data_IF_070928077945
#
_entry.id   IF_070928077945
#
_cell.length_a   1.000
_cell.length_b   1.000
_cell.length_c   1.000
_cell.angle_alpha   90.00
_cell.angle_beta   90.00
_cell.angle_gamma   90.00
#
_symmetry.space_group_name_H-M   'P 1'
#
loop_
_entity.id
_entity.type
_entity.pdbx_description
1 polymer ?
#
# COMPACT_ATOMS: atom_id res chain seq x y z
N UNK A 1 -0.14 -31.36 -42.00
CA UNK A 1 0.90 -31.41 -40.89
C UNK A 1 0.22 -31.83 -40.10
N UNK A 2 0.27 -33.21 -39.45
CA UNK A 2 -0.23 -33.80 -37.92
C UNK A 2 -0.41 -32.30 -36.86
N UNK A 3 -1.42 -31.79 -36.53
CA UNK A 3 -1.37 -30.92 -35.19
C UNK A 3 -1.20 -32.02 -34.29
N UNK A 4 -0.65 -31.46 -33.10
CA UNK A 4 -0.61 -31.66 -31.89
C UNK A 4 -0.96 -31.16 -30.95
N UNK A 5 -1.91 -30.94 -29.84
CA UNK A 5 -2.76 -30.48 -28.94
C UNK A 5 -2.90 -30.88 -27.56
N UNK A 6 -2.32 -30.19 -26.57
CA UNK A 6 -2.52 -30.85 -25.26
C UNK A 6 -3.66 -31.47 -25.41
N UNK A 7 -4.31 -32.52 -24.28
CA UNK A 7 -5.45 -32.88 -23.91
C UNK A 7 -6.49 -31.70 -23.83
N UNK A 8 -6.45 -30.98 -23.11
CA UNK A 8 -7.35 -30.02 -22.26
C UNK A 8 -8.00 -29.16 -23.55
N UNK A 9 -7.00 -28.71 -24.46
CA UNK A 9 -7.35 -28.30 -26.10
C UNK A 9 -7.79 -28.68 -26.42
N UNK A 10 -7.68 -30.06 -26.99
CA UNK A 10 -8.72 -31.19 -27.66
C UNK A 10 -10.14 -31.49 -26.88
N UNK A 11 -10.41 -31.51 -25.57
CA UNK A 11 -11.53 -31.68 -25.46
C UNK A 11 -12.17 -30.29 -25.14
N UNK A 12 -11.61 -28.95 -25.03
CA UNK A 12 -12.37 -27.99 -25.44
C UNK A 12 -12.90 -27.79 -26.84
N UNK A 13 -11.58 -28.07 -27.60
CA UNK A 13 -12.58 -27.92 -28.96
C UNK A 13 -13.47 -29.03 -29.46
N UNK A 14 -13.45 -30.33 -28.97
CA UNK A 14 -14.54 -31.12 -28.74
C UNK A 14 -15.98 -30.43 -28.33
N UNK A 15 -16.13 -29.96 -27.16
CA UNK A 15 -17.17 -28.90 -26.76
C UNK A 15 -17.79 -27.97 -27.65
N UNK A 16 -16.93 -27.07 -28.28
CA UNK A 16 -16.88 -25.99 -29.21
C UNK A 16 -17.68 -26.32 -30.55
N UNK A 17 -17.23 -27.87 -31.10
CA UNK A 17 -17.64 -28.14 -31.91
C UNK A 17 -18.99 -28.67 -32.01
N UNK A 18 -19.41 -28.87 -30.96
CA UNK A 18 -20.60 -29.61 -30.65
C UNK A 18 -21.85 -27.99 -30.32
N UNK A 19 -21.30 -27.38 -30.09
CA UNK A 19 -22.20 -26.02 -30.48
C UNK A 19 -22.35 -25.58 -31.69
N UNK A 20 -24.18 -25.04 -31.98
CA UNK A 20 -24.20 -24.47 -33.76
C UNK A 20 -23.47 -22.96 -33.29
N UNK A 21 -23.42 -22.50 -32.33
CA UNK A 21 -22.77 -21.00 -32.34
C UNK A 21 -22.08 -20.72 -31.41
N UNK A 22 -21.51 -19.44 -31.77
CA UNK A 22 -20.21 -18.84 -30.75
C UNK A 22 -20.89 -18.59 -29.39
N UNK A 23 -19.46 -18.83 -28.65
CA UNK A 23 -20.44 -19.13 -27.01
C UNK A 23 -18.95 -18.12 -26.42
N UNK A 24 -19.78 -17.70 -25.49
CA UNK A 24 -18.44 -16.48 -24.37
C UNK A 24 -17.87 -17.42 -23.25
N UNK A 25 -16.51 -16.94 -23.58
CA UNK A 25 -15.82 -17.73 -22.46
C UNK A 25 -16.05 -17.93 -21.14
N UNK A 26 -17.08 -16.82 -20.45
CA UNK A 26 -17.44 -16.85 -19.11
C UNK A 26 -18.22 -18.29 -19.07
N UNK A 27 -19.40 -18.77 -19.71
CA UNK A 27 -20.04 -19.75 -20.28
C UNK A 27 -19.80 -20.53 -19.95
N UNK A 28 -18.63 -21.19 -21.54
CA UNK A 28 -17.71 -21.90 -21.87
C UNK A 28 -17.14 -22.73 -20.49
N UNK A 29 -16.32 -21.58 -19.69
CA UNK A 29 -15.64 -21.72 -18.31
C UNK A 29 -16.34 -22.35 -17.32
N UNK A 30 -17.15 -21.90 -16.86
CA UNK A 30 -18.45 -22.54 -15.96
C UNK A 30 -19.08 -23.25 -16.72
N UNK A 31 -19.51 -23.92 -18.02
CA UNK A 31 -19.96 -25.38 -18.01
C UNK A 31 -19.21 -26.37 -18.07
N UNK A 32 -17.35 -26.20 -18.50
CA UNK A 32 -16.62 -27.07 -18.83
C UNK A 32 -16.48 -27.36 -17.25
N UNK A 33 -16.38 -26.79 -16.00
CA UNK A 33 -15.74 -26.29 -14.50
C UNK A 33 -14.58 -26.34 -14.87
N UNK A 34 -13.55 -24.93 -15.74
CA UNK A 34 -12.17 -24.78 -15.90
C UNK A 34 -11.93 -23.48 -15.51
N UNK A 35 -11.00 -23.54 -15.09
CA UNK A 35 -10.53 -22.02 -14.57
C UNK A 35 -10.26 -21.33 -16.03
N UNK A 36 -11.15 -19.80 -16.06
CA UNK A 36 -11.38 -19.03 -16.83
C UNK A 36 -9.85 -19.19 -17.38
N UNK A 37 -8.91 -18.19 -17.26
CA UNK A 37 -7.04 -18.40 -17.31
C UNK A 37 -6.74 -19.62 -18.01
N UNK A 38 -7.25 -21.10 -17.73
CA UNK A 38 -6.73 -21.95 -18.39
C UNK A 38 -7.15 -22.37 -19.67
N UNK A 39 -8.62 -21.94 -20.22
CA UNK A 39 -9.39 -21.69 -21.04
C UNK A 39 -8.81 -20.63 -21.96
N UNK A 40 -8.32 -19.76 -21.70
CA UNK A 40 -7.92 -19.02 -22.60
C UNK A 40 -6.44 -18.94 -23.26
N UNK A 41 -6.15 -19.94 -21.76
CA UNK A 41 -4.35 -20.37 -22.82
C UNK A 41 -5.02 -21.26 -23.75
N UNK A 42 -5.72 -22.11 -23.31
CA UNK A 42 -6.26 -23.30 -24.48
C UNK A 42 -6.78 -22.75 -25.60
N UNK A 43 -7.37 -21.54 -25.55
CA UNK A 43 -8.33 -21.03 -26.62
C UNK A 43 -6.94 -20.03 -27.64
N UNK A 44 -6.05 -19.76 -27.55
CA UNK A 44 -4.32 -19.28 -28.06
C UNK A 44 -4.09 -20.60 -28.55
N UNK A 45 -3.56 -21.73 -27.95
CA UNK A 45 -3.50 -22.70 -28.64
C UNK A 45 -3.88 -23.36 -30.02
N UNK A 46 -5.31 -22.63 -29.80
CA UNK A 46 -6.19 -23.14 -31.06
C UNK A 46 -5.74 -21.96 -32.15
N UNK A 47 -5.59 -20.40 -31.62
CA UNK A 47 -4.95 -19.63 -32.56
C UNK A 47 -3.73 -19.95 -33.13
N UNK A 48 -2.98 -20.38 -31.96
CA UNK A 48 -1.53 -20.37 -33.20
C UNK A 48 -1.74 -21.94 -34.07
N UNK A 49 -2.73 -22.69 -33.98
CA UNK A 49 -3.13 -23.61 -35.11
C UNK A 49 -3.96 -23.69 -36.17
N UNK A 50 -4.71 -22.07 -36.24
CA UNK A 50 -5.34 -21.83 -37.24
C UNK A 50 -6.77 -22.19 -36.71
N UNK A 51 -7.30 -23.23 -35.69
CA UNK A 51 -8.65 -23.79 -35.33
C UNK A 51 -9.42 -23.33 -34.82
N UNK A 52 -9.03 -21.96 -34.32
CA UNK A 52 -10.24 -21.01 -33.70
C UNK A 52 -9.67 -19.51 -33.46
N UNK A 53 -10.75 -19.09 -32.33
CA UNK A 53 -10.05 -17.79 -31.35
C UNK A 53 -11.16 -16.91 -31.12
N UNK A 54 -10.73 -15.64 -30.44
CA UNK A 54 -11.89 -15.00 -29.47
C UNK A 54 -12.39 -13.49 -30.54
N UNK A 55 -13.26 -12.85 -30.20
CA UNK A 55 -13.97 -11.74 -30.18
C UNK A 55 -14.22 -11.10 -29.04
N UNK A 56 -13.40 -9.57 -29.17
CA UNK A 56 -13.36 -8.78 -27.63
C UNK A 56 -15.15 -7.92 -28.14
N UNK A 57 -15.76 -7.73 -27.33
CA UNK A 57 -17.38 -7.30 -27.42
C UNK A 57 -17.29 -6.19 -26.12
N UNK A 58 -17.37 -4.89 -26.61
CA UNK A 58 -17.68 -4.08 -25.36
C UNK A 58 -18.80 -4.38 -24.64
N UNK A 59 -19.39 -4.59 -23.39
CA UNK A 59 -20.40 -4.72 -23.08
C UNK A 59 -20.16 -3.64 -21.77
N UNK A 60 -21.30 -2.61 -21.74
CA UNK A 60 -21.56 -1.90 -20.56
C UNK A 60 -22.63 -2.19 -19.73
N UNK A 61 -21.94 -2.43 -18.24
CA UNK A 61 -22.53 -3.04 -17.06
C UNK A 61 -22.86 -2.19 -16.28
N UNK A 62 -23.93 -1.55 -15.97
CA UNK A 62 -25.10 -0.16 -15.27
C UNK A 62 -25.09 -0.82 -13.71
N UNK A 63 -24.37 -0.50 -12.41
CA UNK A 63 -25.14 -0.63 -11.32
C UNK A 63 -25.63 0.84 -10.51
N UNK A 64 -26.04 0.82 -9.81
CA UNK A 64 -26.64 1.97 -8.75
C UNK A 64 -24.92 2.24 -7.71
N UNK A 65 -24.84 3.92 -7.81
CA UNK A 65 -23.88 3.91 -6.96
C UNK A 65 -24.70 4.28 -5.00
N UNK A 66 -23.76 4.62 -4.31
CA UNK A 66 -23.91 4.91 -2.95
C UNK A 66 -24.97 5.42 -2.57
N UNK A 67 -25.21 6.74 -3.37
CA UNK A 67 -26.89 7.50 -3.28
C UNK A 67 -28.22 6.76 -3.74
N UNK A 68 -27.97 6.12 -5.05
CA UNK A 68 -28.66 5.25 -5.55
C UNK A 68 -28.92 4.21 -5.01
N UNK A 69 -28.62 3.36 -4.35
CA UNK A 69 -28.42 2.37 -3.20
C UNK A 69 -29.44 2.84 -2.00
N UNK A 70 -29.14 4.19 -1.29
CA UNK A 70 -29.92 4.42 -0.49
C UNK A 70 -31.39 5.00 -0.54
N UNK A 71 -31.51 5.43 -2.14
CA UNK A 71 -32.59 5.56 -2.64
C UNK A 71 -33.67 4.48 -3.16
N UNK A 72 -32.89 3.59 -3.07
CA UNK A 72 -33.67 1.89 -3.62
C UNK A 72 -34.18 1.50 -2.44
N UNK A 73 -33.65 1.67 -0.89
CA UNK A 73 -33.93 1.17 0.33
C UNK A 73 -34.81 2.51 0.73
N UNK A 74 -34.49 3.50 0.71
CA UNK A 74 -35.30 4.75 1.18
C UNK A 74 -36.66 5.04 0.44
N UNK A 75 -36.65 4.90 -0.32
CA UNK A 75 -37.42 5.49 -1.44
C UNK A 75 -36.50 6.87 -2.41
N UNK A 76 -37.03 7.64 -3.45
CA UNK A 76 -36.95 8.64 -4.01
C UNK A 76 -37.02 9.83 -2.76
N UNK A 77 -36.15 10.77 -3.68
CA UNK A 77 -36.63 12.45 -2.25
C UNK A 77 -38.35 12.38 -2.71
N UNK A 78 -38.79 12.57 -3.86
CA UNK A 78 -40.28 12.76 -3.47
C UNK A 78 -41.12 11.48 -3.25
N UNK A 79 -40.98 10.26 -2.90
CA UNK A 79 -41.26 9.54 -2.50
C UNK A 79 -41.43 10.03 -1.04
N UNK A 80 -40.09 9.78 -0.21
CA UNK A 80 -39.82 10.16 1.21
C UNK A 80 -40.49 11.95 1.31
N UNK A 81 -40.99 12.91 0.44
CA UNK A 81 -41.63 13.55 0.95
C UNK A 81 -42.98 13.57 1.07
N UNK A 82 -43.77 13.25 0.33
CA UNK A 82 -44.95 12.63 -0.11
C UNK A 82 -45.14 11.63 1.23
N UNK A 83 -44.56 10.66 1.54
CA UNK A 83 -44.70 10.02 3.04
C UNK A 83 -44.73 10.57 4.04
N UNK A 84 -43.99 11.59 3.94
CA UNK A 84 -43.51 12.50 5.38
C UNK A 84 -45.08 13.08 5.56
N UNK A 85 -45.92 13.89 4.61
CA UNK A 85 -47.04 14.41 4.45
C UNK A 85 -47.78 13.61 4.86
N UNK A 86 -47.99 12.92 4.06
CA UNK A 86 -48.98 11.62 4.70
C UNK A 86 -49.19 11.11 6.04
N UNK A 87 -47.99 10.84 6.51
CA UNK A 87 -47.70 9.89 7.81
C UNK A 87 -47.82 11.38 9.22
N UNK A 88 -48.11 12.54 8.36
CA UNK A 88 -48.20 13.86 9.24
C UNK A 88 -49.67 14.33 8.93
N UNK A 89 -50.62 13.99 8.41
CA UNK A 89 -51.60 13.97 7.53
C UNK A 89 -51.79 15.62 7.09
N UNK A 90 -50.80 16.26 6.90
CA UNK A 90 -50.65 17.31 6.50
C UNK A 90 -51.36 17.84 4.49
N UNK A 91 -51.96 18.31 4.06
CA UNK A 91 -52.54 18.62 2.87
C UNK A 91 -52.15 19.46 2.28
N UNK A 92 -52.05 20.84 3.02
CA UNK A 92 -50.93 22.05 3.28
C UNK A 92 -50.13 22.33 3.61
N UNK A 93 -48.68 22.85 3.11
CA UNK A 93 -47.94 23.01 4.10
C UNK A 93 -46.66 24.43 3.46
N UNK A 94 -46.15 25.08 4.14
CA UNK A 94 -45.44 25.98 3.79
C UNK A 94 -43.66 25.45 3.53
N UNK A 95 -42.99 25.66 2.07
CA UNK A 95 -42.16 25.12 1.87
C UNK A 95 -41.15 25.09 3.33
N UNK A 96 -40.69 26.56 3.59
CA UNK A 96 -39.38 26.27 4.37
C UNK A 96 -39.93 25.64 5.86
N UNK A 97 -41.39 25.59 6.13
CA UNK A 97 -41.71 24.64 7.31
C UNK A 97 -41.76 23.04 7.04
N UNK A 98 -41.49 22.73 5.97
CA UNK A 98 -41.46 20.99 5.27
C UNK A 98 -40.20 20.74 4.87
N UNK A 99 -38.95 22.14 4.58
CA UNK A 99 -38.00 21.99 4.56
C UNK A 99 -37.51 21.93 6.17
N UNK A 100 -37.62 21.83 7.37
CA UNK A 100 -37.35 22.09 8.23
C UNK A 100 -37.76 20.79 8.86
N UNK A 101 -38.74 20.18 8.52
CA UNK A 101 -39.48 18.75 8.91
C UNK A 101 -38.50 17.79 8.24
N UNK A 102 -38.57 18.00 7.14
CA UNK A 102 -37.77 16.78 6.21
C UNK A 102 -36.19 16.58 6.45
N UNK A 103 -35.69 17.08 6.84
CA UNK A 103 -34.18 16.87 7.73
C UNK A 103 -33.51 16.69 6.26
N UNK A 104 -34.17 17.11 4.97
CA UNK A 104 -32.92 17.03 3.92
C UNK A 104 -32.00 18.03 3.64
N UNK A 105 -30.98 17.67 2.98
CA UNK A 105 -30.63 19.07 2.40
C UNK A 105 -30.50 19.87 1.70
N UNK A 106 -30.92 21.85 1.86
CA UNK A 106 -31.70 22.26 1.16
C UNK A 106 -31.81 21.83 -0.73
N UNK A 107 -30.84 21.60 -1.12
CA UNK A 107 -30.55 21.08 -2.87
C UNK A 107 -31.12 20.13 -2.97
N UNK A 108 -31.34 18.83 -2.04
CA UNK A 108 -31.86 17.35 -2.27
C UNK A 108 -33.40 17.80 -1.96
N UNK A 109 -34.17 18.91 -1.13
CA UNK A 109 -35.40 19.27 -1.09
C UNK A 109 -36.40 20.02 -2.09
N UNK A 110 -35.45 20.80 -2.69
CA UNK A 110 -35.93 21.45 -4.06
C UNK A 110 -36.02 20.09 -5.07
N UNK A 111 -35.22 19.16 -5.21
CA UNK A 111 -35.06 18.47 -6.15
C UNK A 111 -36.50 17.69 -6.29
N UNK A 112 -36.62 17.08 -4.67
CA UNK A 112 -37.97 16.17 -4.76
C UNK A 112 -39.09 17.11 -4.52
N UNK A 113 -38.99 18.36 -4.70
CA UNK A 113 -40.32 19.44 -4.79
C UNK A 113 -40.33 19.44 -5.89
N UNK A 114 -39.57 19.79 -7.13
CA UNK A 114 -39.81 19.77 -8.17
C UNK A 114 -40.04 18.21 -9.33
N UNK A 115 -39.99 17.03 -8.60
CA UNK A 115 -40.21 15.89 -8.89
C UNK A 115 -41.50 15.33 -8.75
N UNK A 116 -41.96 15.96 -7.46
CA UNK A 116 -43.44 15.77 -6.80
C UNK A 116 -44.01 16.64 -7.80
N UNK A 117 -44.17 17.83 -8.20
CA UNK A 117 -44.90 18.93 -9.06
C UNK A 117 -44.80 18.40 -10.84
N UNK A 118 -43.52 17.22 -11.24
CA UNK A 118 -43.61 16.69 -12.48
C UNK A 118 -44.50 15.41 -12.45
N UNK A 119 -44.59 14.93 -11.70
CA UNK A 119 -45.33 13.55 -10.75
C UNK A 119 -46.82 14.12 -11.26
N UNK A 120 -47.29 15.65 -10.92
CA UNK A 120 -48.66 16.08 -11.03
C UNK A 120 -49.28 15.48 -9.19
N UNK A 121 -48.40 15.44 -8.36
CA UNK A 121 -48.48 15.52 -7.07
C UNK A 121 -49.06 16.49 -6.22
N UNK A 122 -48.10 17.48 -6.44
CA UNK A 122 -48.68 18.78 -5.67
C UNK A 122 -48.74 20.19 -6.76
N UNK A 123 -49.50 20.74 -6.32
CA UNK A 123 -49.77 22.47 -6.91
C UNK A 123 -48.98 23.78 -5.39
N UNK A 124 -48.54 24.32 -6.36
CA UNK A 124 -47.64 25.71 -5.39
C UNK A 124 -48.68 26.94 -5.70
N UNK A 125 -49.04 27.70 -4.89
CA UNK A 125 -50.00 29.04 -4.94
C UNK A 125 -48.45 29.94 -4.18
N UNK A 126 -48.56 31.16 -5.14
CA UNK A 126 -47.34 32.49 -4.95
C UNK A 126 -48.56 33.44 -4.05
N UNK A 127 -49.76 33.34 -4.45
CA UNK A 127 -50.93 34.67 -4.47
C UNK A 127 -50.38 35.73 -3.27
N UNK A 128 -50.27 34.77 -1.93
CA UNK A 128 -50.13 35.16 -0.31
C UNK A 128 -48.84 36.09 -0.26
N UNK A 129 -47.62 35.73 -0.67
CA UNK A 129 -46.59 35.80 -0.42
C UNK A 129 -45.77 35.09 0.85
N UNK A 130 -46.29 33.85 0.77
CA UNK A 130 -46.11 32.65 1.27
C UNK A 130 -45.67 31.49 0.16
N UNK A 131 -45.17 30.73 0.17
CA UNK A 131 -44.76 29.83 -0.75
C UNK A 131 -45.34 28.46 -0.68
N UNK A 132 -46.37 27.99 -0.44
CA UNK A 132 -46.99 27.13 -0.07
C UNK A 132 -47.13 25.62 -1.30
N UNK A 133 -47.33 24.73 -0.81
CA UNK A 133 -47.73 23.45 -1.28
C UNK A 133 -49.05 22.79 -1.29
N UNK A 134 -49.41 22.41 -2.22
CA UNK A 134 -50.80 21.19 -1.60
C UNK A 134 -50.77 20.53 -2.49
N UNK A 135 -51.40 19.44 -1.94
CA UNK A 135 -51.28 17.92 -2.04
C UNK A 135 -52.99 17.66 -3.11
N UNK A 136 -52.97 17.36 -4.63
CA UNK A 136 -53.91 17.66 -5.79
C UNK A 136 -53.85 16.45 -5.86
N UNK A 137 -53.85 15.43 -5.67
CA UNK A 137 -54.41 13.53 -5.52
C UNK A 137 -54.62 13.30 -3.80
N UNK A 138 -55.57 12.12 -4.31
CA UNK A 138 -55.88 11.44 -2.76
C UNK A 138 -54.82 10.03 -3.16
N UNK A 139 -54.46 9.73 -4.25
CA UNK A 139 -53.48 8.66 -4.25
C UNK A 139 -52.33 8.71 -4.52
N UNK A 140 -51.48 8.34 -4.37
CA UNK A 140 -50.11 8.15 -5.07
C UNK A 140 -49.08 7.08 -5.52
N UNK A 141 -49.47 6.65 -6.56
CA UNK A 141 -49.24 5.35 -6.73
C UNK A 141 -47.44 5.13 -7.36
N UNK A 142 -47.00 4.02 -7.24
CA UNK A 142 -45.35 3.88 -7.57
C UNK A 142 -45.13 4.61 -9.39
N UNK A 143 -44.20 5.46 -9.72
CA UNK A 143 -44.15 5.61 -10.55
C UNK A 143 -42.81 4.92 -11.56
N UNK A 144 -43.24 5.05 -12.77
CA UNK A 144 -42.28 3.80 -13.68
C UNK A 144 -40.63 4.06 -13.04
N UNK A 145 -40.21 4.83 -12.46
CA UNK A 145 -38.87 5.10 -12.24
C UNK A 145 -38.18 4.54 -11.00
N UNK A 146 -39.54 4.06 -10.14
CA UNK A 146 -39.53 3.79 -8.98
C UNK A 146 -39.47 2.52 -8.82
N UNK A 147 -40.23 1.67 -10.25
CA UNK A 147 -40.47 1.03 -10.60
C UNK A 147 -39.25 -0.19 -11.17
N UNK A 148 -38.41 0.71 -11.98
CA UNK A 148 -37.37 0.37 -12.86
C UNK A 148 -35.84 0.76 -11.83
N UNK A 149 -36.33 1.39 -10.59
CA UNK A 149 -35.08 1.46 -9.34
C UNK A 149 -35.65 -0.17 -8.79
N UNK A 150 -36.24 -0.76 -8.35
CA UNK A 150 -36.41 -2.25 -8.06
C UNK A 150 -35.46 -3.17 -8.65
N UNK A 151 -35.63 -3.04 -9.92
CA UNK A 151 -35.12 -3.96 -10.61
C UNK A 151 -33.74 -3.88 -10.92
N UNK A 152 -32.92 -2.99 -9.99
CA UNK A 152 -31.53 -2.69 -9.64
C UNK A 152 -31.66 -3.92 -8.19
N UNK A 153 -32.27 -4.03 -7.33
CA UNK A 153 -32.50 -4.66 -5.76
C UNK A 153 -32.42 -6.24 -5.99
N UNK A 154 -32.90 -6.27 -7.05
CA UNK A 154 -32.97 -8.07 -8.11
C UNK A 154 -31.53 -8.23 -8.25
N UNK A 155 -30.97 -7.01 -9.47
CA UNK A 155 -29.79 -7.60 -9.94
C UNK A 155 -28.83 -6.76 -9.87
N UNK A 156 -27.59 -6.74 -9.02
CA UNK A 156 -26.66 -5.78 -8.74
C UNK A 156 -25.97 -5.07 -10.06
N UNK A 157 -26.09 -5.74 -11.13
CA UNK A 157 -25.48 -5.56 -12.31
C UNK A 157 -26.47 -5.36 -13.62
N UNK A 158 -26.95 -4.46 -14.14
CA UNK A 158 -27.74 -4.87 -15.19
C UNK A 158 -27.02 -4.45 -16.56
N UNK A 159 -27.26 -5.23 -17.25
CA UNK A 159 -26.41 -5.20 -19.26
C UNK A 159 -27.42 -4.24 -19.81
N UNK A 160 -25.98 -3.42 -20.31
CA UNK A 160 -26.98 -1.90 -21.00
C UNK A 160 -27.94 -1.92 -22.34
N UNK A 161 -27.33 -3.17 -22.45
CA UNK A 161 -27.82 -3.84 -24.46
C UNK A 161 -29.01 -4.77 -24.09
N UNK A 162 -28.98 -5.60 -23.16
CA UNK A 162 -31.19 -5.99 -22.39
C UNK A 162 -31.98 -4.93 -22.14
N UNK A 163 -31.90 -3.92 -21.69
CA UNK A 163 -32.49 -3.11 -21.64
C UNK A 163 -33.68 -2.36 -22.90
N UNK A 164 -34.77 -2.51 -22.62
CA UNK A 164 -35.97 -1.99 -23.86
C UNK A 164 -35.92 -0.77 -23.87
N UNK A 165 -36.56 -0.11 -25.38
CA UNK A 165 -36.29 1.32 -25.38
C UNK A 165 -36.74 2.35 -24.22
N UNK A 166 -37.90 1.46 -23.61
CA UNK A 166 -38.13 2.30 -22.58
C UNK A 166 -37.43 2.42 -21.59
N UNK A 167 -36.98 1.53 -21.32
CA UNK A 167 -36.05 1.70 -19.49
C UNK A 167 -34.69 2.36 -20.14
N UNK A 168 -34.59 2.39 -21.04
CA UNK A 168 -33.14 3.47 -21.71
C UNK A 168 -33.42 4.76 -21.23
N UNK A 169 -34.83 5.08 -21.24
CA UNK A 169 -35.25 6.66 -21.20
C UNK A 169 -35.11 6.52 -19.26
N UNK A 170 -35.64 5.70 -18.85
CA UNK A 170 -35.76 5.71 -17.35
C UNK A 170 -34.17 5.69 -16.44
N UNK A 171 -33.07 4.93 -17.52
CA UNK A 171 -31.87 5.07 -16.55
C UNK A 171 -31.19 6.21 -17.50
N UNK A 172 -31.44 7.26 -18.29
CA UNK A 172 -31.10 8.11 -18.84
C UNK A 172 -31.22 9.20 -17.58
N UNK A 173 -32.44 8.79 -17.07
CA UNK A 173 -33.04 9.84 -16.01
C UNK A 173 -32.25 9.78 -14.30
N UNK A 174 -32.18 8.32 -14.25
CA UNK A 174 -31.43 8.02 -13.33
C UNK A 174 -29.59 8.65 -13.46
N UNK A 175 -29.49 8.21 -14.82
CA UNK A 175 -27.72 9.06 -14.79
C UNK A 175 -27.69 10.63 -15.19
N UNK A 176 -28.82 11.06 -15.43
CA UNK A 176 -29.16 12.87 -15.20
C UNK A 176 -28.86 13.07 -13.50
N UNK A 177 -29.21 11.92 -12.58
CA UNK A 177 -29.40 12.42 -11.13
C UNK A 177 -28.38 12.17 -10.99
N UNK A 178 -27.50 11.29 -11.07
CA UNK A 178 -25.69 10.96 -10.91
C UNK A 178 -26.35 9.83 -9.74
N UNK A 179 -27.15 8.71 -9.95
CA UNK A 179 -27.37 7.88 -9.23
C UNK A 179 -26.90 6.32 -9.56
N UNK A 180 -26.21 6.60 -10.55
CA UNK A 180 -25.55 5.02 -11.52
C UNK A 180 -24.04 5.54 -11.88
N UNK A 181 -23.70 4.13 -11.69
CA UNK A 181 -21.85 4.13 -12.27
C UNK A 181 -22.46 3.16 -13.77
N UNK A 182 -21.61 3.27 -14.99
CA UNK A 182 -21.96 3.02 -16.06
C UNK A 182 -20.31 2.18 -16.09
N UNK A 183 -20.35 0.89 -15.91
CA UNK A 183 -18.59 0.10 -16.33
C UNK A 183 -18.67 -0.64 -17.66
N UNK A 184 -17.65 -0.34 -18.05
CA UNK A 184 -16.70 -0.48 -19.56
C UNK A 184 -16.65 -2.03 -18.82
N UNK A 185 -16.82 -3.56 -19.32
CA UNK A 185 -16.51 -4.57 -19.31
C UNK A 185 -16.40 -5.13 -20.99
N UNK A 186 -15.18 -5.85 -21.16
CA UNK A 186 -15.07 -6.45 -22.08
C UNK A 186 -15.38 -8.42 -22.25
N UNK A 187 -16.09 -8.65 -22.84
CA UNK A 187 -16.56 -9.59 -23.02
C UNK A 187 -15.82 -10.45 -23.97
N UNK A 188 -15.02 -11.82 -24.02
CA UNK A 188 -14.86 -12.67 -24.93
C UNK A 188 -15.85 -13.46 -25.24
N UNK A 189 -16.28 -13.66 -26.98
CA UNK A 189 -16.67 -14.81 -27.77
C UNK A 189 -15.69 -15.30 -28.36
N UNK A 190 -15.81 -16.99 -28.18
CA UNK A 190 -14.78 -17.58 -28.70
C UNK A 190 -15.60 -18.47 -30.06
N UNK A 191 -15.18 -18.46 -31.44
CA UNK A 191 -15.48 -18.97 -32.33
C UNK A 191 -14.59 -20.10 -32.82
N UNK A 192 -15.25 -20.93 -33.51
CA UNK A 192 -14.16 -21.90 -34.84
C UNK A 192 -13.80 -21.15 -35.76
N UNK A 193 -13.04 -21.35 -36.29
CA UNK A 193 -12.78 -21.28 -37.89
C UNK A 193 -13.29 -22.54 -39.04
N UNK A 194 -13.77 -22.11 -39.97
CA UNK A 194 -13.45 -23.67 -41.07
C UNK A 194 -12.89 -24.70 -40.68
N UNK A 195 -11.45 -24.21 -40.48
CA UNK A 195 -10.73 -25.67 -40.21
C UNK A 195 -10.90 -26.31 -39.14
N UNK A 196 -11.04 -25.37 -38.08
CA UNK A 196 -11.68 -25.71 -36.57
C UNK A 196 -12.74 -26.93 -37.02
N UNK A 197 -13.69 -26.59 -37.19
CA UNK A 197 -14.94 -27.00 -37.49
C UNK A 197 -14.70 -28.24 -38.70
N UNK A 198 -14.04 -28.50 -39.70
CA UNK A 198 -13.51 -29.87 -40.71
C UNK A 198 -12.65 -31.07 -40.17
N UNK A 199 -11.78 -30.19 -39.33
CA UNK A 199 -10.78 -30.97 -38.82
C UNK A 199 -11.49 -32.30 -37.78
N UNK A 200 -10.86 -33.57 -38.16
CA UNK A 200 -11.67 -34.55 -37.93
C UNK A 200 -10.67 -34.82 -36.42
N UNK A 201 -11.30 -35.17 -35.34
CA UNK A 201 -10.72 -35.27 -34.00
C UNK A 201 -9.52 -36.30 -33.90
N UNK A 202 -9.97 -37.17 -34.69
CA UNK A 202 -9.04 -38.07 -34.80
C UNK A 202 -7.73 -38.15 -35.20
N UNK A 203 -7.47 -36.79 -36.00
CA UNK A 203 -6.50 -36.62 -36.98
C UNK A 203 -5.29 -35.97 -35.90
N UNK A 204 -5.79 -35.32 -34.79
CA UNK A 204 -5.10 -34.26 -33.67
C UNK A 204 -4.45 -35.48 -32.97
N UNK A 205 -3.04 -35.77 -32.86
CA UNK A 205 -2.33 -36.19 -31.81
C UNK A 205 -2.19 -35.60 -30.79
N UNK A 206 -2.62 -36.43 -29.77
CA UNK A 206 -2.46 -35.57 -28.45
C UNK A 206 -0.86 -35.37 -27.87
N UNK A 207 -0.45 -34.10 -27.91
CA UNK A 207 0.58 -33.90 -27.19
C UNK A 207 0.88 -33.95 -25.96
N UNK A 208 1.70 -34.75 -25.56
CA UNK A 208 2.06 -35.37 -23.74
C UNK A 208 3.48 -34.34 -23.38
N UNK A 209 3.22 -33.33 -23.62
CA UNK A 209 4.39 -32.36 -23.07
C UNK A 209 4.86 -32.89 -21.11
N UNK A 210 5.83 -32.86 -20.84
CA UNK A 210 6.12 -32.96 -19.80
C UNK A 210 7.54 -31.66 -19.18
N UNK A 211 7.29 -31.22 -18.07
CA UNK A 211 8.17 -29.89 -17.94
C UNK A 211 9.92 -30.45 -17.37
N UNK A 212 9.73 -31.41 -16.40
CA UNK A 212 10.96 -32.32 -15.87
C UNK A 212 10.59 -33.95 -16.43
N UNK A 213 11.80 -34.92 -16.52
CA UNK A 213 12.03 -36.09 -16.32
C UNK A 213 11.47 -36.42 -15.11
N UNK A 214 10.98 -37.53 -14.84
CA UNK A 214 10.89 -37.81 -13.16
C UNK A 214 11.61 -39.17 -13.34
N UNK A 215 12.31 -39.75 -12.10
CA UNK A 215 12.60 -40.97 -11.65
C UNK A 215 12.22 -41.83 -12.11
N UNK A 216 10.67 -42.54 -11.65
CA UNK A 216 10.04 -43.28 -13.04
C UNK A 216 10.01 -43.57 -14.09
N UNK A 217 10.12 -42.24 -15.07
CA UNK A 217 9.77 -42.21 -16.61
C UNK A 217 11.24 -42.94 -16.84
N UNK A 218 12.10 -42.44 -16.33
CA UNK A 218 14.15 -43.48 -16.65
C UNK A 218 13.65 -44.79 -16.16
N UNK A 219 12.81 -45.45 -15.34
CA UNK A 219 13.16 -46.55 -14.65
C UNK A 219 11.96 -47.75 -15.96
N UNK A 220 10.97 -46.65 -16.30
CA UNK A 220 9.83 -47.13 -17.45
C UNK A 220 10.50 -46.77 -18.65
N UNK A 221 11.52 -46.62 -18.58
CA UNK A 221 11.50 -45.94 -20.30
C UNK A 221 10.58 -44.75 -20.99
N UNK A 222 9.57 -44.94 -20.27
CA UNK A 222 8.25 -44.25 -21.05
C UNK A 222 8.96 -42.56 -21.50
N UNK A 223 9.94 -42.19 -20.95
CA UNK A 223 10.14 -40.67 -21.17
C UNK A 223 10.49 -40.39 -22.85
N UNK A 224 10.83 -41.46 -23.39
CA UNK A 224 10.48 -40.92 -25.14
C UNK A 224 9.06 -41.12 -26.08
N UNK A 225 8.30 -41.63 -24.70
CA UNK A 225 6.73 -41.35 -25.77
C UNK A 225 6.55 -39.38 -25.29
N UNK A 226 7.06 -38.99 -24.24
CA UNK A 226 6.97 -37.43 -23.85
C UNK A 226 7.95 -36.62 -24.54
N UNK A 227 7.36 -34.80 -25.07
CA UNK A 227 7.83 -34.14 -25.70
C UNK A 227 8.79 -33.29 -24.36
N UNK A 228 9.48 -33.18 -24.15
CA UNK A 228 10.23 -31.82 -23.13
C UNK A 228 9.76 -30.83 -23.57
N UNK A 229 9.40 -29.92 -22.95
CA UNK A 229 9.26 -28.13 -22.74
C UNK A 229 10.41 -27.87 -22.57
N UNK A 230 10.44 -26.90 -23.75
CA UNK A 230 11.92 -26.19 -23.75
C UNK A 230 12.24 -25.63 -22.86
N UNK A 231 13.26 -25.24 -22.36
CA UNK A 231 13.82 -25.00 -21.14
C UNK A 231 14.16 -23.04 -21.38
N UNK A 232 13.37 -22.05 -20.95
CA UNK A 232 13.76 -20.86 -21.06
C UNK A 232 14.71 -19.86 -20.47
N UNK A 233 16.23 -20.33 -21.21
CA UNK A 233 17.41 -19.41 -20.48
C UNK A 233 16.61 -18.03 -19.88
N UNK A 234 16.39 -16.88 -20.55
CA UNK A 234 16.10 -15.64 -20.25
C UNK A 234 15.60 -15.71 -19.50
N UNK A 235 14.65 -16.38 -18.88
CA UNK A 235 14.00 -16.06 -17.32
C UNK A 235 14.53 -16.40 -16.52
N UNK A 236 14.52 -15.58 -15.21
CA UNK A 236 15.64 -15.24 -13.96
C UNK A 236 15.21 -16.87 -13.43
N UNK A 237 15.64 -17.67 -13.02
CA UNK A 237 16.35 -18.57 -12.24
C UNK A 237 15.42 -18.32 -10.70
N UNK A 238 15.02 -19.35 -10.03
CA UNK A 238 14.86 -19.49 -8.84
C UNK A 238 15.83 -18.66 -7.79
N UNK A 239 15.35 -17.48 -6.72
CA UNK A 239 16.11 -16.78 -5.95
C UNK A 239 16.04 -17.77 -4.70
N UNK A 240 18.13 -17.84 -5.17
CA UNK A 240 18.04 -18.69 -3.48
C UNK A 240 18.31 -17.56 -2.14
N UNK A 241 17.94 -17.97 -1.47
CA UNK A 241 17.98 -17.44 0.15
C UNK A 241 19.32 -17.58 1.00
N UNK A 242 20.25 -17.02 0.97
CA UNK A 242 20.52 -17.10 1.06
C UNK A 242 21.01 -15.75 2.52
N UNK A 243 21.97 -16.04 3.44
CA UNK A 243 22.11 -14.99 4.67
C UNK A 243 23.01 -13.91 4.17
N UNK A 244 23.10 -12.34 4.86
CA UNK A 244 23.26 -11.61 3.93
C UNK A 244 24.08 -10.48 4.87
N UNK A 245 25.13 -10.13 4.81
CA UNK A 245 25.70 -9.10 6.01
C UNK A 245 24.71 -7.85 5.71
N UNK A 246 24.60 -7.02 7.02
CA UNK A 246 24.11 -5.72 7.42
C UNK A 246 25.19 -4.68 6.56
N UNK A 247 24.71 -3.95 5.30
CA UNK A 247 25.53 -3.14 4.53
C UNK A 247 26.42 -2.34 5.57
N UNK A 248 25.72 -1.68 6.70
CA UNK A 248 26.98 -0.93 7.66
C UNK A 248 27.80 -1.50 8.19
N UNK A 249 27.87 -3.26 8.57
CA UNK A 249 28.51 -3.91 8.77
C UNK A 249 29.93 -4.07 7.90
N UNK A 250 29.28 -4.27 6.63
CA UNK A 250 30.05 -4.55 5.42
C UNK A 250 31.00 -2.87 5.60
N UNK A 251 30.65 -1.63 5.50
CA UNK A 251 31.41 -0.47 5.41
C UNK A 251 32.55 -0.50 6.88
N UNK A 252 31.63 -0.65 7.75
CA UNK A 252 32.93 -0.68 8.95
C UNK A 252 34.06 -1.81 8.86
N UNK A 253 33.29 -2.94 8.33
CA UNK A 253 34.58 -3.83 7.84
C UNK A 253 36.15 -3.30 7.42
N UNK A 254 35.61 -2.92 5.81
CA UNK A 254 36.05 -1.90 4.74
C UNK A 254 36.99 -0.89 5.47
N UNK A 255 36.54 -0.04 6.55
CA UNK A 255 37.15 1.01 7.28
C UNK A 255 38.01 0.57 8.17
N UNK A 256 37.78 -0.75 9.09
CA UNK A 256 39.02 -1.35 10.15
C UNK A 256 39.95 -1.57 9.31
N UNK A 257 39.82 -2.62 8.00
CA UNK A 257 40.45 -3.18 7.14
C UNK A 257 41.54 -1.98 6.71
N UNK A 258 41.30 -0.42 5.97
CA UNK A 258 41.54 0.23 5.89
C UNK A 258 42.84 0.94 7.16
N UNK A 259 42.53 1.11 8.05
CA UNK A 259 43.24 1.31 9.44
C UNK A 259 44.39 0.42 9.72
N UNK A 260 43.85 -0.82 9.44
CA UNK A 260 44.95 -2.01 10.03
C UNK A 260 45.87 -2.01 9.27
N UNK A 261 45.55 -1.80 7.73
CA UNK A 261 46.89 -1.85 6.36
C UNK A 261 47.53 -0.64 6.72
N UNK A 262 47.01 0.34 7.49
CA UNK A 262 48.28 1.26 7.66
C UNK A 262 49.04 1.44 9.33
N UNK A 263 48.67 0.04 9.99
CA UNK A 263 49.71 0.02 10.92
C UNK A 263 48.87 0.89 12.27
N UNK A 264 47.70 0.91 11.86
CA UNK A 264 47.02 1.82 13.34
C UNK A 264 46.61 0.65 14.09
N UNK A 265 45.79 0.76 15.42
CA UNK A 265 45.41 -0.15 16.29
C UNK A 265 44.13 0.29 16.81
N UNK A 266 43.21 -0.90 16.66
CA UNK A 266 41.90 -0.36 16.79
C UNK A 266 41.52 -0.08 18.35
N UNK A 267 40.93 0.65 19.15
CA UNK A 267 40.81 0.77 20.36
C UNK A 267 39.28 0.89 20.48
N UNK A 268 38.42 0.83 21.86
CA UNK A 268 37.20 0.64 22.15
C UNK A 268 37.08 0.89 23.57
N UNK A 269 35.63 1.60 23.64
CA UNK A 269 35.77 2.39 24.81
C UNK A 269 34.25 2.18 25.56
N UNK A 270 33.96 2.89 26.86
CA UNK A 270 32.23 2.27 27.15
C UNK A 270 31.73 3.11 26.28
N UNK A 271 30.55 2.84 26.22
CA UNK A 271 28.90 3.64 25.70
C UNK A 271 28.88 4.81 26.27
N UNK A 272 28.71 4.32 28.05
CA UNK A 272 28.61 5.34 29.22
C UNK A 272 29.70 5.59 29.44
N UNK A 273 29.64 7.03 29.38
CA UNK A 273 30.78 7.98 29.71
C UNK A 273 30.81 8.74 30.70
N UNK A 274 31.87 9.14 31.54
CA UNK A 274 31.79 10.24 32.18
C UNK A 274 31.87 11.74 31.67
N UNK A 275 31.07 12.70 32.13
CA UNK A 275 31.62 13.63 31.61
C UNK A 275 32.47 14.22 31.21
N UNK A 276 33.30 13.80 32.53
CA UNK A 276 34.79 14.35 32.10
C UNK A 276 35.82 14.14 31.05
N UNK A 277 35.52 12.87 30.96
CA UNK A 277 36.20 12.09 29.30
C UNK A 277 35.41 12.37 28.53
N UNK A 278 33.82 12.40 28.36
CA UNK A 278 33.37 13.05 27.20
C UNK A 278 33.79 14.24 26.43
N UNK A 279 34.22 15.37 27.36
CA UNK A 279 34.19 16.87 27.36
C UNK A 279 35.45 17.78 28.42
N UNK A 280 35.46 16.72 29.57
CA UNK A 280 35.93 17.82 29.84
C UNK A 280 37.63 17.89 29.75
N UNK A 281 37.86 16.67 29.93
CA UNK A 281 39.31 15.80 29.46
C UNK A 281 39.80 16.49 28.04
N UNK A 282 38.92 17.19 27.10
CA UNK A 282 39.00 17.44 25.89
C UNK A 282 38.99 18.57 26.15
N UNK A 283 38.99 19.63 26.78
CA UNK A 283 39.56 21.20 27.17
C UNK A 283 37.82 21.78 27.38
N UNK A 284 36.98 21.26 26.89
CA UNK A 284 35.58 21.99 26.17
C UNK A 284 34.96 22.50 27.59
N UNK A 285 34.73 23.96 27.72
CA UNK A 285 34.15 24.14 29.08
C UNK A 285 32.62 23.55 29.60
N UNK A 286 32.77 23.53 30.87
CA UNK A 286 31.80 22.77 31.19
C UNK A 286 29.96 24.26 30.88
N UNK A 287 29.82 25.25 30.63
CA UNK A 287 28.91 25.96 30.21
C UNK A 287 28.46 25.94 28.79
N UNK A 288 29.42 24.74 27.79
CA UNK A 288 29.02 24.70 26.43
C UNK A 288 28.07 24.22 26.16
N UNK A 289 26.90 24.82 24.94
CA UNK A 289 25.99 24.31 24.55
C UNK A 289 25.87 22.79 24.10
N UNK A 290 26.99 22.27 23.51
CA UNK A 290 27.28 20.89 22.98
C UNK A 290 26.68 20.13 24.71
N UNK A 291 27.09 20.31 25.81
CA UNK A 291 26.47 19.51 27.07
C UNK A 291 25.33 19.81 27.34
N UNK A 292 24.80 20.22 26.84
CA UNK A 292 23.02 20.76 27.49
C UNK A 292 21.98 19.48 27.53
N UNK A 293 21.16 19.77 28.13
CA UNK A 293 20.29 18.23 27.76
C UNK A 293 19.45 18.10 26.19
N UNK A 294 19.68 19.40 25.70
CA UNK A 294 18.46 19.05 24.10
C UNK A 294 20.07 18.31 23.56
N UNK A 295 21.16 18.33 23.96
CA UNK A 295 22.03 18.10 22.94
C UNK A 295 22.78 16.61 23.55
N UNK A 296 22.89 16.29 24.72
CA UNK A 296 23.54 15.47 25.07
C UNK A 296 22.49 14.34 25.87
N UNK A 297 22.52 13.40 25.86
CA UNK A 297 22.13 12.22 26.41
C UNK A 297 22.41 11.94 28.04
N UNK A 298 21.98 12.64 28.92
CA UNK A 298 22.56 12.26 30.19
C UNK A 298 21.76 11.11 31.43
N UNK A 299 22.63 10.61 31.45
CA UNK A 299 21.86 9.25 32.24
C UNK A 299 20.96 9.89 33.74
N UNK A 300 20.22 8.58 34.14
CA UNK A 300 19.30 9.06 34.95
C UNK A 300 19.81 8.10 36.00
N UNK A 301 20.45 6.94 35.55
CA UNK A 301 20.77 5.79 36.55
C UNK A 301 22.01 4.68 35.28
N UNK A 302 23.01 4.70 35.91
CA UNK A 302 24.01 5.48 36.77
C UNK A 302 23.72 7.02 36.73
N UNK A 303 23.76 8.11 37.41
CA UNK A 303 23.72 9.22 37.35
C UNK A 303 25.16 9.99 37.69
N UNK A 304 26.01 9.03 38.58
CA UNK A 304 27.41 9.83 38.91
C UNK A 304 28.37 8.42 38.32
N UNK A 305 29.35 8.73 37.47
CA UNK A 305 30.72 7.69 37.18
C UNK A 305 31.57 8.44 38.14
N UNK A 306 32.75 7.11 38.33
CA UNK A 306 34.10 7.25 38.94
C UNK A 306 34.48 7.97 38.14
N UNK A 307 35.55 8.97 38.55
CA UNK A 307 36.41 10.00 37.64
C UNK A 307 38.07 9.25 38.20
N UNK A 308 38.91 9.39 36.96
CA UNK A 308 40.26 8.95 37.23
C UNK A 308 41.18 9.51 38.38
N UNK A 309 41.90 9.10 38.36
CA UNK A 309 43.38 9.55 39.12
C UNK A 309 42.79 10.88 39.92
N UNK A 310 43.48 11.01 41.05
CA UNK A 310 42.96 12.54 41.46
C UNK A 310 44.06 13.79 40.70
N UNK A 311 44.87 13.29 40.81
CA UNK A 311 45.75 14.31 40.27
C UNK A 311 45.67 14.33 38.70
N UNK A 312 45.58 13.54 37.85
CA UNK A 312 44.45 14.29 36.31
C UNK A 312 43.24 15.50 36.44
N UNK A 313 42.20 14.39 37.53
CA UNK A 313 41.03 15.52 38.04
C UNK A 313 41.66 16.98 38.26
N UNK A 314 42.60 17.41 38.76
CA UNK A 314 43.34 18.49 39.58
C UNK A 314 43.45 18.91 38.37
N UNK A 315 44.64 18.14 37.48
CA UNK A 315 45.33 18.94 36.66
C UNK A 315 44.44 19.34 35.36
N UNK A 316 43.52 18.87 35.09
CA UNK A 316 42.28 18.94 34.08
C UNK A 316 41.73 20.69 34.74
N UNK A 317 41.35 20.13 36.55
CA UNK A 317 40.70 21.31 36.69
C UNK A 317 41.46 22.72 36.59
N UNK A 318 43.15 22.59 37.12
CA UNK A 318 43.82 23.60 37.08
C UNK A 318 43.99 24.13 35.25
N UNK A 319 43.92 23.20 34.40
CA UNK A 319 44.12 23.92 33.37
C UNK A 319 43.02 24.50 32.47
N UNK A 320 41.67 24.08 33.43
CA UNK A 320 40.51 24.62 32.56
C UNK A 320 40.08 26.44 33.51
N UNK A 321 40.82 26.32 34.83
CA UNK A 321 40.38 27.02 35.64
C UNK A 321 41.58 28.62 35.21
N UNK A 322 42.73 28.21 35.07
CA UNK A 322 43.94 28.95 35.11
C UNK A 322 44.66 28.79 33.81
N UNK A 323 44.56 27.58 33.27
CA UNK A 323 45.05 27.48 31.85
C UNK A 323 46.61 26.77 32.80
N UNK A 324 47.05 26.14 33.70
CA UNK A 324 47.91 25.40 34.47
C UNK A 324 48.77 25.32 33.49
N UNK A 325 49.90 24.52 33.75
CA UNK A 325 51.35 24.72 33.14
C UNK A 325 51.49 24.52 31.71
N UNK A 326 50.75 25.06 30.87
CA UNK A 326 49.91 24.95 29.46
C UNK A 326 50.68 26.09 28.43
N UNK A 327 50.89 27.06 29.54
CA UNK A 327 50.41 28.19 29.00
C UNK A 327 49.35 29.23 28.57
N UNK A 328 48.54 28.51 28.64
CA UNK A 328 47.26 29.06 28.11
C UNK A 328 46.79 29.80 29.49
N UNK A 329 45.27 30.83 29.24
CA UNK A 329 44.98 31.29 30.29
C UNK A 329 43.80 30.92 30.68
N UNK A 330 43.75 29.34 30.45
CA UNK A 330 42.21 28.66 30.56
C UNK A 330 41.06 29.42 30.09
N UNK A 331 39.82 29.04 30.67
CA UNK A 331 38.79 29.76 30.25
C UNK A 331 37.93 30.48 31.62
N UNK A 332 39.25 31.28 32.38
CA UNK A 332 38.32 32.00 33.96
C UNK A 332 37.20 31.08 34.14
N UNK A 333 36.67 30.60 34.29
CA UNK A 333 35.38 29.96 35.26
C UNK A 333 35.64 28.83 36.42
N UNK A 334 35.14 29.03 37.58
CA UNK A 334 35.18 27.62 38.19
C UNK A 334 34.49 25.93 37.97
N UNK A 335 35.61 25.40 37.92
CA UNK A 335 35.61 23.78 37.32
C UNK A 335 34.65 22.89 38.32
N UNK A 336 33.52 22.38 38.41
CA UNK A 336 32.65 21.88 39.01
C UNK A 336 33.40 20.29 38.54
N UNK A 337 33.82 19.34 40.19
CA UNK A 337 33.58 18.15 40.10
C UNK A 337 32.20 17.37 39.73
N UNK A 338 31.30 17.70 40.56
CA UNK A 338 30.29 17.22 40.28
C UNK A 338 29.56 17.17 38.70
N UNK A 339 29.73 18.16 38.12
CA UNK A 339 29.44 17.91 36.57
C UNK A 339 30.35 17.27 35.87
N UNK A 340 31.28 17.36 36.40
CA UNK A 340 32.23 16.03 35.81
C UNK A 340 31.87 14.41 35.62
N UNK A 341 31.66 14.45 37.28
CA UNK A 341 31.12 13.26 37.38
C UNK A 341 29.18 12.81 36.75
N UNK A 342 29.02 13.72 35.90
CA UNK A 342 27.44 13.36 35.72
C UNK A 342 28.17 12.30 34.68
N UNK A 343 26.92 11.04 34.04
CA UNK A 343 27.26 10.51 33.18
C UNK A 343 26.49 10.49 32.01
N UNK A 344 27.16 10.16 30.95
CA UNK A 344 26.50 10.74 29.28
C UNK A 344 26.73 9.45 28.39
N UNK A 345 25.55 9.45 27.39
CA UNK A 345 25.76 8.18 26.53
C UNK A 345 26.89 9.33 25.88
N UNK A 346 28.17 8.12 25.11
CA UNK A 346 29.06 8.90 24.63
C UNK A 346 28.58 9.59 23.39
N UNK A 347 29.19 11.03 23.48
CA UNK A 347 28.25 11.80 22.01
C UNK A 347 29.58 11.64 20.54
N UNK A 348 30.83 11.09 21.21
CA UNK A 348 31.53 10.91 19.92
C UNK A 348 32.55 10.11 20.17
N UNK A 349 33.31 9.55 19.23
CA UNK A 349 34.61 8.53 19.97
C UNK A 349 35.88 9.28 20.44
N UNK A 350 35.79 10.50 20.45
CA UNK A 350 37.27 11.10 21.04
C UNK A 350 37.47 10.81 22.66
N UNK A 351 36.12 10.95 22.51
CA UNK A 351 36.24 10.59 24.61
C UNK A 351 36.99 9.05 24.53
N UNK A 352 37.02 8.10 24.11
CA UNK A 352 37.39 6.67 23.92
C UNK A 352 39.33 7.12 23.16
N UNK A 353 39.59 8.12 22.41
CA UNK A 353 41.03 8.56 22.37
C UNK A 353 41.50 8.50 23.64
N UNK A 354 40.68 9.84 24.47
CA UNK A 354 41.03 10.32 25.72
C UNK A 354 41.69 9.69 26.64
N UNK A 355 40.33 8.35 26.86
CA UNK A 355 40.88 6.98 27.68
C UNK A 355 41.74 6.57 27.71
N UNK A 356 42.55 6.59 25.69
CA UNK A 356 43.26 5.57 25.33
C UNK A 356 45.02 6.18 26.22
N UNK A 357 44.49 7.49 25.54
CA UNK A 357 45.79 8.54 25.97
C UNK A 357 46.29 8.26 27.32
N UNK A 358 44.96 8.89 28.43
CA UNK A 358 45.16 8.76 29.60
C UNK A 358 46.20 7.21 30.14
N UNK A 359 45.23 6.16 29.42
CA UNK A 359 45.82 4.62 29.68
C UNK A 359 47.25 4.78 29.23
N UNK A 360 47.49 4.77 28.14
CA UNK A 360 49.33 4.93 27.70
C UNK A 360 50.23 5.93 28.60
N UNK A 361 49.70 6.78 28.66
CA UNK A 361 50.98 7.21 30.03
C UNK A 361 51.02 6.90 31.29
N UNK A 362 49.79 6.24 31.74
CA UNK A 362 49.63 5.28 32.93
C UNK A 362 50.65 4.27 32.85
N UNK A 363 50.57 3.82 32.03
CA UNK A 363 51.51 2.32 31.62
C UNK A 363 52.77 2.16 30.67
N UNK A 364 52.98 3.89 30.95
CA UNK A 364 54.22 3.91 30.64
C UNK A 364 54.43 3.61 28.91
N UNK A 365 53.74 3.41 28.18
CA UNK A 365 54.07 2.90 27.16
C UNK A 365 55.18 3.77 25.74
N UNK A 366 55.61 2.77 24.93
CA UNK A 366 56.44 3.93 23.99
C UNK A 366 56.28 4.11 22.89
N UNK A 367 56.15 5.45 22.36
CA UNK A 367 56.00 6.34 21.59
C UNK A 367 56.72 6.01 20.23
N UNK A 368 56.15 6.21 19.14
CA UNK A 368 55.24 6.90 18.57
C UNK A 368 54.04 5.10 18.46
N UNK A 369 52.33 5.73 18.65
CA UNK A 369 51.70 4.95 18.78
C UNK A 369 50.35 5.79 17.72
N UNK A 370 49.54 4.82 16.81
CA UNK A 370 48.29 4.70 16.22
C UNK A 370 47.50 4.12 16.41
N UNK A 371 46.38 5.16 16.66
CA UNK A 371 45.12 4.11 17.23
C UNK A 371 43.59 4.54 16.47
N UNK A 372 43.06 3.87 16.11
CA UNK A 372 41.30 4.54 15.59
C UNK A 372 40.61 3.74 16.14
N UNK A 373 38.93 4.06 16.28
CA UNK A 373 37.85 3.32 16.41
C UNK A 373 36.94 3.65 15.81
N UNK A 374 35.91 2.90 15.18
CA UNK A 374 34.81 2.84 14.75
C UNK A 374 33.83 2.10 15.89
N UNK A 375 33.16 3.22 16.35
CA UNK A 375 32.03 2.73 16.96
C UNK A 375 30.24 3.65 17.52
N UNK A 376 29.56 3.13 18.13
CA UNK A 376 28.71 3.97 17.95
C UNK A 376 28.51 4.93 19.29
N UNK A 377 27.85 6.06 18.61
CA UNK A 377 27.84 7.44 19.18
C UNK A 377 26.21 7.81 19.19
N UNK A 378 25.87 8.70 20.43
CA UNK A 378 24.72 9.39 20.42
C UNK A 378 24.68 10.75 21.06
N UNK A 379 23.44 11.46 20.26
CA UNK A 379 23.38 12.69 20.23
C UNK A 379 21.88 13.01 20.40
N UNK A 380 21.26 14.15 21.07
CA UNK A 380 20.00 13.99 21.81
C UNK A 380 19.68 15.01 20.45
N UNK A 381 19.78 14.59 19.12
CA UNK A 381 19.19 15.50 17.69
C UNK A 381 18.01 14.96 17.66
N UNK A 382 16.78 16.24 16.90
CA UNK A 382 15.64 16.02 16.98
C UNK A 382 15.48 15.00 15.57
N UNK A 383 15.33 13.61 15.30
CA UNK A 383 15.28 12.49 14.23
C UNK A 383 14.48 13.54 13.04
N UNK A 384 15.88 12.97 12.27
CA UNK A 384 14.86 13.35 11.05
C UNK A 384 15.75 12.44 9.77
N UNK A 385 15.51 12.43 8.51
CA UNK A 385 15.80 11.49 6.87
C UNK A 385 16.77 11.41 7.15
N UNK A 386 17.83 12.20 7.94
CA UNK A 386 20.05 12.53 7.62
C UNK A 386 20.25 12.90 9.45
N UNK A 387 19.59 13.22 10.00
CA UNK A 387 20.00 12.94 11.62
C UNK A 387 19.19 12.32 12.38
N UNK A 388 20.25 11.00 12.85
CA UNK A 388 19.95 9.67 14.04
C UNK A 388 20.27 9.80 15.43
N UNK A 389 19.51 9.55 15.83
CA UNK A 389 19.89 9.90 17.88
C UNK A 389 21.15 9.01 17.70
N UNK A 390 21.59 7.89 17.13
CA UNK A 390 22.31 6.66 17.49
C UNK A 390 23.21 6.42 15.84
N UNK A 391 24.33 6.77 16.12
CA UNK A 391 25.02 6.73 14.90
C UNK A 391 26.64 6.01 14.91
N UNK A 392 26.98 5.60 13.73
CA UNK A 392 28.77 5.08 13.73
C UNK A 392 29.42 5.70 13.43
#
# INVERSE_FOLDING_TARGET
>A
MTIKLKKQVIDILKVLKKKSSDVTATDLAKQMKVDYIVLMSAVNDLIDHNLGGFKEEEVFKVSLNEEGEIYLKNGLPERQLINLLLKKGIREIDLEVLLKHSNFDKNLFYIGIANLRRNGWIAQSKASGESKIFLIEEEFPQTNLEKFLIKFGENEEIIYIELSKDEKILLDVLNKRKLIDKKRKTKRVIYLTDEGKNIAISEIKELKLVSKITSEMLISEDWENFELKPFDVSKSGPRLKAGKIHPIINLINEIREIFLSMGFTEIRGPIIESAFYNFDALFQPQDHPAREMQDTFYLKNPNIAHLPERDRVLAVKETHESGGESGSIGWAYEWDEKIAKKTVLRTHTTATTMRRLAQFYRDNEKVPVKVFCVDRVFRNEKVDKSHLAEFT
#
